data_IF_476077143528
#
_entry.id   IF_476077143528
#
_cell.length_a   1.000
_cell.length_b   1.000
_cell.length_c   1.000
_cell.angle_alpha   90.00
_cell.angle_beta   90.00
_cell.angle_gamma   90.00
#
_symmetry.space_group_name_H-M   'P 1'
#
loop_
_entity.id
_entity.type
_entity.pdbx_description
1 polymer ?
#
# COMPACT_ATOMS: atom_id res chain seq x y z
N UNK A 1 3.71 -5.58 2.12
CA UNK A 1 4.17 -5.27 0.62
C UNK A 1 6.11 -4.92 0.80
N UNK A 2 6.72 -5.47 0.27
CA UNK A 2 8.10 -5.58 0.48
C UNK A 2 9.03 -3.96 -0.02
N UNK A 3 9.52 -4.04 0.10
CA UNK A 3 10.80 -3.02 0.10
C UNK A 3 11.40 -2.70 -0.96
N UNK A 4 11.31 -3.68 -2.07
CA UNK A 4 11.58 -3.13 -3.64
C UNK A 4 10.71 -2.80 -4.49
N UNK A 5 9.37 -3.12 -4.08
CA UNK A 5 7.95 -2.77 -4.99
C UNK A 5 7.54 -1.30 -4.37
N UNK A 6 7.52 -1.40 -2.98
CA UNK A 6 6.79 -0.14 -2.64
C UNK A 6 7.49 1.67 -2.91
N UNK A 7 9.09 1.39 -2.99
CA UNK A 7 9.70 2.91 -3.00
C UNK A 7 9.38 3.41 -4.38
N UNK A 8 9.10 4.89 -4.50
CA UNK A 8 9.08 5.20 -5.67
C UNK A 8 10.72 5.28 -6.21
N UNK A 9 10.35 5.66 -7.62
CA UNK A 9 12.06 5.50 -8.04
C UNK A 9 13.06 6.69 -7.60
N UNK A 10 12.23 7.46 -7.35
CA UNK A 10 12.43 8.97 -7.28
C UNK A 10 13.27 9.05 -5.62
N UNK A 11 12.65 8.11 -4.69
CA UNK A 11 12.89 8.23 -3.25
C UNK A 11 12.79 6.66 -3.05
N UNK A 12 14.03 5.87 -3.03
CA UNK A 12 13.99 4.37 -2.70
C UNK A 12 13.62 4.33 -1.09
N UNK A 13 12.89 3.18 -0.53
CA UNK A 13 12.77 2.96 0.31
C UNK A 13 14.06 2.67 1.12
N UNK A 14 14.44 2.79 2.12
CA UNK A 14 15.82 3.28 3.35
C UNK A 14 15.44 1.92 4.32
N UNK A 15 14.51 1.87 4.59
CA UNK A 15 14.40 0.94 6.25
C UNK A 15 14.95 -0.45 5.81
N UNK A 16 15.50 -1.02 6.71
CA UNK A 16 16.11 -2.31 6.91
C UNK A 16 15.18 -3.36 7.09
N UNK A 17 13.81 -3.17 7.20
CA UNK A 17 12.49 -4.47 7.40
C UNK A 17 12.47 -4.58 5.67
N UNK A 18 12.75 -5.93 5.84
CA UNK A 18 12.30 -6.34 4.45
C UNK A 18 10.27 -6.02 3.74
N UNK A 19 9.56 -6.48 4.59
CA UNK A 19 7.94 -6.77 4.54
C UNK A 19 8.01 -5.21 5.57
N UNK A 20 7.20 -4.08 4.98
CA UNK A 20 6.98 -2.63 5.33
C UNK A 20 5.45 -2.70 6.34
N UNK A 21 5.34 -2.75 7.42
CA UNK A 21 4.40 -2.48 8.23
C UNK A 21 3.46 -1.09 7.90
N UNK A 22 2.22 -0.77 7.90
CA UNK A 22 1.28 0.05 7.80
C UNK A 22 1.60 1.66 7.88
N UNK A 23 1.90 1.45 9.83
CA UNK A 23 2.79 2.96 9.78
C UNK A 23 3.93 3.38 9.33
N UNK A 24 4.69 2.33 8.86
CA UNK A 24 5.61 2.93 8.03
C UNK A 24 5.51 3.49 6.86
N UNK A 25 4.47 2.62 6.12
CA UNK A 25 4.44 2.92 4.85
C UNK A 25 3.77 4.33 4.35
N UNK A 26 2.63 4.69 6.14
CA UNK A 26 1.75 6.10 5.91
C UNK A 26 3.17 7.12 6.25
N UNK A 27 3.52 7.17 6.82
CA UNK A 27 5.35 7.64 7.06
C UNK A 27 5.75 8.02 6.14
N UNK A 28 6.56 6.83 5.37
CA UNK A 28 7.11 7.30 3.62
C UNK A 28 5.81 8.00 2.95
N UNK A 29 4.67 8.06 2.74
CA UNK A 29 4.07 8.16 1.95
C UNK A 29 3.75 9.95 2.69
N UNK A 30 3.88 10.44 3.63
CA UNK A 30 3.89 11.90 4.30
C UNK A 30 4.89 11.99 3.56
N UNK A 31 6.00 11.84 4.22
CA UNK A 31 7.49 12.62 4.11
C UNK A 31 7.71 12.89 2.49
N UNK A 32 6.93 11.72 2.08
CA UNK A 32 7.30 12.10 0.31
C UNK A 32 6.31 13.03 -0.41
N UNK A 33 5.50 13.30 0.05
CA UNK A 33 4.14 14.47 -0.42
C UNK A 33 4.91 15.48 0.51
N UNK A 34 5.73 15.62 1.88
CA UNK A 34 6.38 16.71 2.02
C UNK A 34 7.59 17.60 1.76
N UNK A 35 8.10 16.62 1.22
CA UNK A 35 9.15 16.64 0.62
C UNK A 35 9.38 17.21 -0.69
N UNK A 36 8.11 17.36 -1.77
CA UNK A 36 8.33 17.71 -2.99
C UNK A 36 6.84 18.45 -3.08
N UNK A 37 6.53 19.06 -1.88
CA UNK A 37 5.79 20.01 -2.27
C UNK A 37 4.15 19.52 -2.60
N UNK A 38 3.84 18.21 -2.52
CA UNK A 38 2.57 17.89 -3.09
C UNK A 38 1.55 17.90 -2.25
N UNK A 39 1.65 18.61 -0.64
CA UNK A 39 0.72 18.28 0.37
C UNK A 39 -0.24 19.60 -0.17
N UNK A 40 0.50 20.56 -0.71
CA UNK A 40 -0.28 22.49 -1.07
C UNK A 40 -1.43 22.12 -2.42
N UNK A 41 -0.92 21.06 -3.01
CA UNK A 41 -2.06 20.28 -4.06
C UNK A 41 -2.65 19.74 -3.80
N UNK A 42 -2.82 18.56 -2.75
CA UNK A 42 -4.25 17.75 -2.39
C UNK A 42 -5.44 19.21 -2.42
N UNK A 43 -6.09 18.56 -3.02
CA UNK A 43 -7.32 19.30 -2.62
C UNK A 43 -8.32 17.97 -1.83
N UNK A 44 -8.63 17.97 -0.64
CA UNK A 44 -9.08 17.21 0.62
C UNK A 44 -10.88 17.46 0.39
N UNK A 45 -11.70 16.68 0.83
CA UNK A 45 -12.72 16.78 1.08
C UNK A 45 -13.81 17.11 -0.34
N UNK A 46 -12.89 16.64 -1.44
CA UNK A 46 -13.34 16.55 -2.78
C UNK A 46 -13.63 14.88 -3.33
N UNK A 47 -15.23 14.75 -3.16
CA UNK A 47 -15.74 13.55 -3.62
C UNK A 47 -16.28 13.85 -5.10
N UNK A 48 -15.52 12.64 -5.66
CA UNK A 48 -15.99 12.89 -7.56
C UNK A 48 -17.43 12.31 -7.50
N UNK A 49 -18.49 12.30 -8.26
CA UNK A 49 -19.65 12.20 -8.19
C UNK A 49 -19.87 11.46 -9.63
N UNK A 50 -19.65 12.79 -10.44
CA UNK A 50 -19.28 11.92 -12.00
C UNK A 50 -18.22 12.32 -12.59
N UNK A 51 -17.78 11.32 -14.12
CA UNK A 51 -17.18 12.20 -15.30
C UNK A 51 -17.69 11.77 -16.09
N UNK A 52 -17.70 13.00 -16.89
CA UNK A 52 -17.89 12.35 -18.62
C UNK A 52 -16.72 12.96 -19.14
N UNK A 53 -16.33 11.93 -20.53
CA UNK A 53 -15.68 12.13 -21.31
C UNK A 53 -16.26 13.39 -22.64
N UNK A 54 -16.09 14.25 -23.06
CA UNK A 54 -16.52 14.77 -24.37
C UNK A 54 -15.41 14.24 -25.60
N UNK A 55 -15.31 13.47 -26.70
CA UNK A 55 -14.34 13.04 -28.10
C UNK A 55 -14.43 14.35 -28.81
N UNK A 56 -15.44 15.07 -28.94
CA UNK A 56 -15.76 16.74 -29.15
C UNK A 56 -14.74 17.78 -28.86
N UNK A 57 -14.75 17.97 -27.92
CA UNK A 57 -13.58 18.84 -27.22
C UNK A 57 -12.53 18.24 -26.13
N UNK A 58 -12.24 16.49 -26.88
CA UNK A 58 -10.91 16.14 -26.11
C UNK A 58 -10.70 16.72 -24.55
N UNK A 59 -12.38 16.54 -23.44
CA UNK A 59 -12.27 17.20 -22.38
C UNK A 59 -12.81 16.28 -21.60
N UNK A 60 -12.60 16.21 -19.98
CA UNK A 60 -13.17 15.49 -19.09
C UNK A 60 -13.94 16.49 -18.43
N UNK A 61 -15.21 16.47 -18.28
CA UNK A 61 -16.49 17.02 -17.24
C UNK A 61 -16.50 16.07 -15.96
N UNK A 62 -15.93 16.88 -14.70
CA UNK A 62 -16.26 16.17 -13.61
C UNK A 62 -17.11 17.24 -12.73
N UNK A 63 -18.23 16.28 -11.71
CA UNK A 63 -18.88 16.97 -10.79
C UNK A 63 -18.21 16.64 -9.45
N UNK A 64 -17.96 17.16 -8.52
CA UNK A 64 -17.09 16.96 -7.50
C UNK A 64 -18.22 17.84 -6.70
N UNK A 65 -18.32 16.89 -5.44
CA UNK A 65 -19.11 16.85 -4.19
C UNK A 65 -17.84 17.78 -3.21
N UNK A 66 -17.93 19.17 -2.59
CA UNK A 66 -16.78 20.07 -1.93
C UNK A 66 -17.37 20.35 -0.46
N UNK A 67 -16.51 20.08 0.20
CA UNK A 67 -16.72 20.57 1.91
C UNK A 67 -17.70 20.35 2.21
N UNK A 68 -17.84 20.35 3.89
CA UNK A 68 -19.07 19.67 4.60
C UNK A 68 -20.58 20.25 3.90
N UNK A 69 -20.64 21.17 3.25
CA UNK A 69 -21.67 21.47 2.69
C UNK A 69 -22.26 21.05 1.24
N UNK A 70 -20.93 19.93 1.22
CA UNK A 70 -21.71 19.27 0.17
C UNK A 70 -22.10 19.97 -1.55
N UNK A 71 -21.37 20.52 -1.49
CA UNK A 71 -21.23 21.99 -2.40
C UNK A 71 -21.01 21.19 -3.68
N UNK A 72 -21.98 20.79 -4.99
CA UNK A 72 -21.88 20.77 -6.24
C UNK A 72 -20.35 21.57 -7.09
N UNK A 73 -19.62 21.23 -7.53
CA UNK A 73 -18.84 22.31 -8.19
C UNK A 73 -18.20 20.87 -9.89
N UNK A 74 -18.12 22.01 -10.64
CA UNK A 74 -17.77 21.43 -11.78
C UNK A 74 -16.34 21.76 -12.32
N UNK A 75 -15.52 20.81 -12.52
CA UNK A 75 -14.62 20.52 -13.32
C UNK A 75 -13.68 20.50 -14.45
N UNK A 76 -13.55 20.93 -15.47
CA UNK A 76 -13.05 20.07 -16.32
C UNK A 76 -11.27 20.29 -16.83
N UNK A 77 -11.14 18.57 -17.41
CA UNK A 77 -9.83 18.36 -17.15
C UNK A 77 -9.12 17.85 -18.32
N UNK A 78 -7.96 17.75 -19.25
CA UNK A 78 -7.55 17.20 -20.51
C UNK A 78 -7.43 15.70 -20.07
N UNK A 79 -7.56 15.45 -18.63
CA UNK A 79 -6.77 14.39 -18.54
C UNK A 79 -7.12 13.63 -16.87
N UNK A 80 -7.48 12.39 -16.44
CA UNK A 80 -8.06 11.77 -15.78
C UNK A 80 -7.48 10.73 -15.32
N UNK A 81 -6.74 10.84 -14.23
CA UNK A 81 -6.02 9.08 -13.82
C UNK A 81 -7.05 9.10 -11.97
N UNK A 82 -7.37 8.00 -12.28
CA UNK A 82 -8.23 6.83 -11.31
C UNK A 82 -7.41 6.12 -10.69
N UNK A 83 -7.15 6.72 -9.11
CA UNK A 83 -6.41 6.31 -8.31
C UNK A 83 -7.52 5.74 -7.00
N UNK A 84 -8.26 5.25 -6.95
CA UNK A 84 -9.09 5.38 -6.10
C UNK A 84 -9.29 3.76 -5.48
N UNK A 85 -8.29 2.68 -6.18
CA UNK A 85 -8.53 1.70 -6.03
C UNK A 85 -10.04 0.68 -6.26
N UNK A 86 -10.13 -0.64 -5.97
CA UNK A 86 -11.53 -1.31 -6.52
C UNK A 86 -12.34 -1.67 -5.11
N UNK A 87 -12.09 -1.48 -3.74
CA UNK A 87 -12.83 -1.75 -2.83
C UNK A 87 -13.86 -0.60 -2.85
N UNK A 88 -15.10 -0.75 -2.13
CA UNK A 88 -16.09 -0.26 -1.83
C UNK A 88 -15.66 0.98 -0.29
N UNK A 89 -16.23 2.16 -0.15
CA UNK A 89 -15.74 2.48 0.92
C UNK A 89 -17.26 2.81 1.37
N UNK A 90 -17.78 2.41 1.56
CA UNK A 90 -19.45 2.43 2.02
C UNK A 90 -19.76 1.30 3.21
N UNK A 91 -19.22 -0.38 2.10
CA UNK A 91 -19.69 -1.52 2.25
C UNK A 91 -18.26 -2.58 2.21
N UNK A 92 -18.26 -3.82 2.88
CA UNK A 92 -17.49 -4.63 2.89
C UNK A 92 -18.14 -5.44 1.63
N UNK A 93 -17.68 -6.35 1.14
CA UNK A 93 -18.30 -7.45 0.99
C UNK A 93 -18.72 -8.67 1.93
N UNK A 94 -19.71 -8.61 1.79
CA UNK A 94 -20.19 -9.90 3.31
C UNK A 94 -20.78 -10.82 2.32
N UNK A 95 -20.42 -12.12 1.85
CA UNK A 95 -21.64 -12.95 1.57
C UNK A 95 -22.72 -13.41 2.74
N UNK A 96 -23.84 -13.89 1.95
CA UNK A 96 -24.96 -14.47 2.42
C UNK A 96 -24.58 -15.49 3.14
N UNK A 97 -24.48 -16.24 4.57
CA UNK A 97 -23.88 -17.31 4.83
C UNK A 97 -25.13 -18.02 5.85
N UNK A 98 -25.89 -18.74 5.09
CA UNK A 98 -27.08 -19.32 5.71
C UNK A 98 -26.98 -19.52 7.28
N UNK A 99 -28.03 -19.15 7.98
CA UNK A 99 -27.71 -19.48 9.26
C UNK A 99 -26.74 -18.53 9.82
N UNK A 100 -26.80 -17.75 9.69
CA UNK A 100 -25.74 -16.54 10.43
C UNK A 100 -26.65 -15.71 11.38
N UNK A 101 -27.74 -15.29 11.24
CA UNK A 101 -29.06 -15.09 12.38
C UNK A 101 -28.85 -15.75 13.60
N UNK A 102 -28.67 -16.76 13.38
CA UNK A 102 -28.34 -17.87 14.53
C UNK A 102 -27.05 -18.02 15.44
N UNK A 103 -25.54 -17.02 14.94
CA UNK A 103 -24.43 -16.81 15.71
C UNK A 103 -25.22 -16.01 17.00
N UNK A 104 -24.80 -16.00 17.90
CA UNK A 104 -24.56 -15.32 19.12
C UNK A 104 -23.24 -14.34 19.48
N UNK A 105 -22.68 -14.87 18.61
CA UNK A 105 -21.60 -13.97 18.49
C UNK A 105 -21.05 -13.19 17.92
N UNK A 106 -19.82 -11.63 18.19
CA UNK A 106 -20.00 -10.78 17.08
C UNK A 106 -19.38 -10.91 15.48
N UNK A 107 -19.89 -10.42 14.48
CA UNK A 107 -19.68 -10.80 13.59
C UNK A 107 -19.38 -9.33 12.79
N UNK A 108 -17.71 -9.35 12.50
CA UNK A 108 -17.05 -8.47 11.85
C UNK A 108 -16.86 -8.20 10.66
N UNK A 109 -16.79 -7.32 9.60
CA UNK A 109 -16.02 -7.42 8.57
C UNK A 109 -14.92 -6.34 8.37
N UNK A 110 -13.58 -6.89 8.63
CA UNK A 110 -12.17 -6.03 9.01
C UNK A 110 -12.00 -4.70 8.54
N UNK A 111 -13.17 -4.31 7.34
CA UNK A 111 -12.43 -3.16 6.68
C UNK A 111 -13.36 -2.02 7.57
N UNK A 112 -14.30 -2.67 8.53
CA UNK A 112 -14.88 -1.19 9.46
C UNK A 112 -14.91 -2.18 11.02
N UNK A 113 -13.32 -2.44 10.77
CA UNK A 113 -13.17 -2.57 12.64
C UNK A 113 -13.56 -1.81 13.70
N UNK A 114 -14.56 -2.52 14.20
CA UNK A 114 -14.50 -1.50 15.95
C UNK A 114 -13.41 -1.66 16.75
N UNK A 115 -13.07 -0.23 17.19
CA UNK A 115 -11.77 -0.01 17.81
C UNK A 115 -11.82 -0.67 19.29
N UNK A 116 -12.90 -0.74 19.77
CA UNK A 116 -13.40 -1.62 20.93
C UNK A 116 -13.32 -2.69 20.89
N UNK A 117 -13.42 -3.69 19.77
CA UNK A 117 -13.88 -4.90 19.80
C UNK A 117 -12.58 -5.64 20.47
N UNK A 118 -13.56 -6.81 21.97
CA UNK A 118 -12.69 -7.19 22.91
C UNK A 118 -12.86 -8.81 22.37
N UNK A 119 -11.28 -9.21 21.96
CA UNK A 119 -11.85 -10.80 21.37
C UNK A 119 -10.66 -11.72 22.34
N UNK A 120 -9.87 -10.58 23.59
CA UNK A 120 -9.06 -11.65 24.38
C UNK A 120 -9.81 -12.77 24.64
N UNK A 121 -9.12 -13.81 25.25
CA UNK A 121 -9.26 -15.50 25.50
C UNK A 121 -10.74 -15.93 25.09
N UNK A 122 -11.25 -14.79 23.21
CA UNK A 122 -12.53 -15.70 22.77
C UNK A 122 -11.55 -16.66 21.65
N UNK A 123 -12.89 -17.47 21.27
CA UNK A 123 -12.20 -18.46 20.38
C UNK A 123 -13.09 -17.30 18.79
N UNK A 124 -12.00 -17.56 18.17
CA UNK A 124 -12.11 -16.64 16.91
C UNK A 124 -12.31 -17.40 15.53
N UNK A 125 -13.27 -17.21 14.29
CA UNK A 125 -12.99 -17.58 13.20
C UNK A 125 -12.89 -16.47 12.32
N UNK A 126 -11.62 -16.99 11.58
CA UNK A 126 -11.54 -15.89 10.30
C UNK A 126 -12.07 -16.70 8.96
N UNK A 127 -13.02 -16.08 8.16
CA UNK A 127 -13.58 -16.36 6.96
C UNK A 127 -12.78 -15.76 6.26
N UNK A 128 -12.25 -16.77 5.06
CA UNK A 128 -11.34 -16.09 3.96
C UNK A 128 -9.56 -16.58 4.04
N UNK A 129 -8.91 -16.64 3.10
CA UNK A 129 -7.74 -16.81 2.71
C UNK A 129 -6.44 -15.70 1.95
N UNK A 130 -7.46 -14.58 1.63
CA UNK A 130 -6.95 -13.41 1.11
C UNK A 130 -5.74 -13.03 2.46
N UNK A 131 -5.23 -12.10 2.10
CA UNK A 131 -3.90 -11.38 2.66
C UNK A 131 -4.28 -10.71 3.86
N UNK A 132 -5.68 -9.85 4.06
CA UNK A 132 -6.28 -9.68 4.87
C UNK A 132 -6.63 -10.93 6.03
N UNK A 133 -7.12 -11.74 5.58
CA UNK A 133 -7.20 -13.44 6.61
C UNK A 133 -6.44 -13.23 6.82
N UNK A 134 -4.73 -13.55 6.41
CA UNK A 134 -3.66 -14.09 6.86
C UNK A 134 -2.91 -13.34 7.68
N UNK A 135 -3.44 -11.62 8.07
CA UNK A 135 -2.56 -10.94 8.60
C UNK A 135 -3.41 -10.67 10.16
N UNK A 136 -4.80 -11.03 9.88
CA UNK A 136 -6.05 -11.14 10.90
C UNK A 136 -5.35 -12.22 11.76
N UNK A 137 -4.70 -13.30 11.28
CA UNK A 137 -4.99 -14.36 12.23
C UNK A 137 -3.83 -14.48 12.70
N UNK A 138 -2.24 -13.95 12.25
CA UNK A 138 -1.27 -13.83 13.13
C UNK A 138 -1.62 -12.66 13.88
N UNK A 139 -2.17 -11.74 13.87
CA UNK A 139 -2.48 -10.73 15.08
C UNK A 139 -3.21 -11.38 15.98
N UNK A 140 -4.41 -11.98 16.02
CA UNK A 140 -5.54 -12.14 17.03
C UNK A 140 -4.95 -13.16 17.39
N UNK A 141 -4.20 -13.97 17.06
CA UNK A 141 -3.58 -15.23 17.71
C UNK A 141 -2.52 -14.82 18.55
N UNK A 142 -2.62 -13.23 19.07
CA UNK A 142 -1.54 -12.68 20.22
C UNK A 142 -2.58 -13.32 21.34
N UNK A 143 -3.71 -12.62 21.01
CA UNK A 143 -4.30 -12.48 22.43
C UNK A 143 -6.06 -13.39 22.60
N UNK A 144 -6.17 -13.98 21.53
CA UNK A 144 -7.51 -14.45 21.25
C UNK A 144 -7.11 -16.53 22.08
N UNK A 145 -7.71 -16.64 22.80
CA UNK A 145 -7.73 -17.91 22.85
C UNK A 145 -7.47 -19.50 21.85
N UNK A 146 -8.06 -19.49 20.90
CA UNK A 146 -8.03 -20.18 19.62
C UNK A 146 -8.24 -18.88 18.23
N UNK A 147 -7.60 -18.91 17.11
CA UNK A 147 -8.02 -18.81 16.05
C UNK A 147 -8.25 -20.09 15.04
N UNK A 148 -9.57 -19.92 14.50
CA UNK A 148 -9.85 -20.98 13.10
C UNK A 148 -9.59 -20.31 11.87
N UNK A 149 -8.86 -20.27 11.23
CA UNK A 149 -9.05 -19.73 9.68
C UNK A 149 -10.29 -20.95 8.35
N UNK A 150 -11.03 -20.03 8.26
CA UNK A 150 -11.68 -21.05 7.29
C UNK A 150 -11.88 -20.49 5.97
N UNK A 151 -11.23 -21.40 5.13
CA UNK A 151 -11.14 -21.00 3.54
C UNK A 151 -11.66 -21.91 2.65
N UNK A 152 -11.94 -21.35 1.41
CA UNK A 152 -12.46 -22.14 0.38
C UNK A 152 -11.30 -22.82 -0.50
N UNK A 153 -10.45 -22.47 -0.82
CA UNK A 153 -9.46 -22.43 -1.07
C UNK A 153 -7.95 -22.39 -0.34
N UNK A 154 -7.02 -23.17 -0.33
CA UNK A 154 -5.83 -22.41 0.54
C UNK A 154 -4.85 -21.92 -0.61
N UNK A 155 -4.03 -20.87 0.09
CA UNK A 155 -3.09 -19.76 -0.15
C UNK A 155 -1.88 -20.55 0.43
N UNK A 156 -0.86 -20.17 -0.83
CA UNK A 156 0.72 -20.26 -0.14
C UNK A 156 0.98 -18.85 0.40
N UNK A 157 1.77 -19.18 2.33
CA UNK A 157 1.85 -18.22 3.27
C UNK A 157 3.75 -19.13 3.49
N UNK A 158 4.37 -18.33 2.87
CA UNK A 158 5.96 -18.44 2.80
C UNK A 158 6.35 -18.04 4.07
N UNK A 159 7.31 -18.53 5.02
CA UNK A 159 8.23 -17.74 5.92
C UNK A 159 9.16 -16.81 4.79
N UNK A 160 9.92 -15.78 5.37
CA UNK A 160 10.83 -14.87 4.79
C UNK A 160 11.35 -14.12 6.74
N UNK A 161 12.96 -14.16 6.37
CA UNK A 161 13.51 -13.44 7.18
C UNK A 161 12.92 -11.67 6.95
N UNK A 162 12.70 -11.40 8.25
CA UNK A 162 12.06 -9.87 8.37
C UNK A 162 12.94 -9.23 7.63
N UNK A 163 14.49 -9.17 7.90
CA UNK A 163 16.09 -8.48 7.38
C UNK A 163 16.54 -8.81 5.89
N UNK A 164 16.66 -8.22 4.97
CA UNK A 164 17.24 -8.31 3.64
C UNK A 164 18.26 -8.18 3.76
N UNK A 165 19.17 -9.63 3.82
CA UNK A 165 20.87 -9.07 3.56
C UNK A 165 20.95 -9.13 2.06
N UNK A 166 20.63 -8.61 1.45
CA UNK A 166 21.00 -8.22 -0.24
C UNK A 166 21.40 -6.66 0.05
N UNK A 167 21.15 -6.15 0.84
CA UNK A 167 21.82 -4.29 1.39
C UNK A 167 23.11 -4.70 1.49
N UNK A 168 23.49 -5.37 2.40
CA UNK A 168 25.22 -5.37 1.87
C UNK A 168 25.92 -6.06 1.18
N UNK A 169 25.62 -6.22 0.36
CA UNK A 169 26.44 -6.66 -0.88
C UNK A 169 26.91 -5.28 -2.19
N UNK A 170 25.36 -4.54 -2.58
CA UNK A 170 25.34 -3.47 -3.18
C UNK A 170 26.01 -2.39 -2.61
N UNK A 171 26.46 -1.69 -1.65
CA UNK A 171 27.16 -0.62 -1.11
C UNK A 171 28.98 -1.45 -0.99
N UNK A 172 29.39 -2.05 -1.34
CA UNK A 172 30.23 -2.70 -1.53
C UNK A 172 31.17 -2.35 -2.78
N UNK A 173 30.10 -2.69 -3.80
CA UNK A 173 30.52 -2.75 -5.03
C UNK A 173 30.41 -1.57 -5.77
N UNK A 174 29.84 -0.35 -5.46
CA UNK A 174 30.20 1.01 -6.04
C UNK A 174 31.55 2.11 -5.91
N UNK A 175 32.16 1.69 -4.65
CA UNK A 175 33.47 1.79 -4.55
C UNK A 175 34.51 2.01 -5.18
N UNK A 176 34.51 0.40 -5.84
CA UNK A 176 35.68 -0.15 -6.39
C UNK A 176 35.78 0.23 -7.75
N UNK A 177 34.86 0.49 -8.60
CA UNK A 177 34.85 0.76 -10.14
C UNK A 177 35.14 2.09 -10.40
N UNK A 178 35.13 3.17 -9.26
CA UNK A 178 35.96 4.24 -9.44
C UNK A 178 37.36 4.62 -9.56
N UNK A 179 38.01 3.53 -8.46
CA UNK A 179 39.72 2.95 -8.60
C UNK A 179 40.05 2.64 -9.82
N UNK A 180 39.51 1.83 -10.73
CA UNK A 180 39.94 1.11 -11.89
C UNK A 180 39.93 2.17 -12.87
N UNK A 181 39.21 3.28 -13.37
CA UNK A 181 39.00 4.05 -14.60
C UNK A 181 40.23 4.93 -14.84
N UNK A 182 41.15 5.45 -13.53
CA UNK A 182 42.11 6.37 -12.96
C UNK A 182 43.31 5.89 -13.53
N UNK A 183 43.83 4.41 -13.67
CA UNK A 183 44.99 3.84 -14.08
C UNK A 183 45.70 3.19 -15.09
N UNK A 184 44.82 3.67 -16.33
CA UNK A 184 45.10 3.41 -17.66
C UNK A 184 45.15 4.56 -18.64
N UNK A 185 45.38 6.08 -17.97
CA UNK A 185 46.18 6.97 -19.11
C UNK A 185 47.12 7.35 -18.64
N UNK A 186 48.12 7.05 -18.49
CA UNK A 186 49.75 7.21 -18.15
C UNK A 186 50.67 6.58 -18.46
N UNK A 187 50.63 5.91 -20.19
CA UNK A 187 51.57 5.41 -21.02
C UNK A 187 51.56 4.95 -22.41
N UNK A 188 52.00 6.48 -22.99
CA UNK A 188 51.92 6.40 -24.46
C UNK A 188 52.35 7.44 -24.95
N UNK A 189 53.44 8.15 -24.58
CA UNK A 189 54.04 8.93 -25.24
C UNK A 189 55.57 8.95 -24.37
N UNK A 190 56.10 8.19 -25.24
CA UNK A 190 57.84 8.28 -25.98
C UNK A 190 58.39 7.21 -26.45
N UNK A 191 58.15 7.44 -27.82
CA UNK A 191 59.90 7.07 -28.74
C UNK A 191 59.12 7.52 -30.00
N UNK A 192 59.64 8.21 -30.84
CA UNK A 192 61.10 8.99 -31.15
C UNK A 192 61.26 8.58 -32.69
N UNK A 193 61.55 9.77 -32.99
CA UNK A 193 61.89 9.85 -34.40
C UNK A 193 61.52 9.64 -35.58
#
# INVERSE_FOLDING_TARGET
SDRHTVGYRFKPWKDAKAIADGPAMLRYIRDTASEHDIEGRIRYRQRLIRAEWSSEDCTWTLIVESGENRELRQVRCGFLLMCAGYYSYRHGHTPDFPGREDFGGTVVHPQFWPEELDYAGKRVAVIGSGATAVTLVLAMAEQAAHVTMVQRSPTYVVSRPDRDRTRSRSHGNRHDQSRQKGRTNESHDRIGR
#
